data_IF_154604335039
#
_entry.id   IF_154604335039
#
_cell.length_a   1.000
_cell.length_b   1.000
_cell.length_c   1.000
_cell.angle_alpha   90.00
_cell.angle_beta   90.00
_cell.angle_gamma   90.00
#
_symmetry.space_group_name_H-M   'P 1'
#
loop_
_entity.id
_entity.type
_entity.pdbx_description
1 polymer ?
#
# COMPACT_ATOMS: atom_id res chain seq x y z
N UNK A 1 20.86 28.22 -31.16
CA UNK A 1 19.48 27.64 -30.61
C UNK A 1 19.48 26.75 -29.39
N UNK A 2 19.16 27.16 -28.16
CA UNK A 2 18.96 26.53 -27.53
C UNK A 2 17.74 25.27 -26.77
N UNK A 3 18.11 24.10 -26.71
CA UNK A 3 17.05 23.02 -26.46
C UNK A 3 16.49 23.39 -25.27
N UNK A 4 15.24 23.96 -24.61
CA UNK A 4 14.77 23.62 -23.77
C UNK A 4 14.52 22.54 -23.69
N UNK A 5 15.28 21.76 -22.02
CA UNK A 5 15.04 20.30 -21.63
C UNK A 5 13.86 20.82 -21.09
N UNK A 6 12.50 20.66 -21.12
CA UNK A 6 11.55 20.53 -20.79
C UNK A 6 11.72 19.43 -19.06
N UNK A 7 12.14 20.30 -18.52
CA UNK A 7 12.17 18.98 -17.37
C UNK A 7 10.68 18.89 -16.41
N UNK A 8 10.20 17.68 -17.17
CA UNK A 8 8.83 17.39 -16.31
C UNK A 8 9.10 17.10 -14.69
N UNK A 9 8.64 17.73 -13.82
CA UNK A 9 9.10 17.78 -12.38
C UNK A 9 7.95 16.85 -12.19
N UNK A 10 8.50 15.85 -11.32
CA UNK A 10 8.00 14.60 -10.83
C UNK A 10 6.87 14.79 -10.11
N UNK A 11 5.71 14.42 -10.05
CA UNK A 11 4.71 15.14 -9.57
C UNK A 11 4.44 14.55 -8.01
N UNK A 12 4.62 15.44 -7.23
CA UNK A 12 4.87 14.96 -5.55
C UNK A 12 3.88 16.14 -4.77
N UNK A 13 3.14 14.48 -3.69
CA UNK A 13 1.94 15.43 -2.90
C UNK A 13 2.27 15.19 -1.75
N UNK A 14 2.06 15.48 -0.37
CA UNK A 14 2.10 15.43 0.78
C UNK A 14 0.88 15.99 1.76
N UNK A 15 0.50 15.65 2.76
CA UNK A 15 -0.52 16.14 3.44
C UNK A 15 -0.03 15.29 5.15
N UNK A 16 -0.21 16.50 5.67
CA UNK A 16 -0.52 16.05 7.24
C UNK A 16 -2.40 15.39 7.40
N UNK A 17 -2.50 13.91 8.08
CA UNK A 17 -3.42 13.26 8.12
C UNK A 17 -4.09 13.04 9.91
N UNK A 18 -4.88 13.76 9.94
CA UNK A 18 -5.34 14.20 10.93
C UNK A 18 -5.79 12.22 11.87
N UNK A 19 -5.64 12.01 12.82
CA UNK A 19 -5.43 10.73 13.32
C UNK A 19 -7.40 9.93 13.54
N UNK A 20 -7.71 9.00 12.87
CA UNK A 20 -8.55 8.55 12.76
C UNK A 20 -9.30 8.14 11.82
N UNK A 21 -10.85 8.13 11.26
CA UNK A 21 -11.62 7.97 10.09
C UNK A 21 -11.71 9.11 8.97
N UNK A 22 -11.86 10.01 9.37
CA UNK A 22 -12.09 11.34 8.67
C UNK A 22 -10.94 11.89 7.79
N UNK A 23 -9.82 11.64 8.47
CA UNK A 23 -8.63 11.98 7.84
C UNK A 23 -8.18 11.26 6.59
N UNK A 24 -8.40 9.86 6.95
CA UNK A 24 -8.21 8.60 6.19
C UNK A 24 -9.25 9.13 4.74
N UNK A 25 -10.34 9.12 5.01
CA UNK A 25 -11.30 9.59 3.74
C UNK A 25 -10.77 10.63 3.11
N UNK A 26 -10.58 11.99 3.78
CA UNK A 26 -10.06 12.99 2.87
C UNK A 26 -8.64 12.68 2.21
N UNK A 27 -7.53 12.40 2.69
CA UNK A 27 -6.67 11.49 2.26
C UNK A 27 -6.44 10.94 0.86
N UNK A 28 -7.58 9.71 1.48
CA UNK A 28 -7.95 9.18 -0.24
C UNK A 28 -8.56 10.07 -1.44
N UNK A 29 -9.72 10.74 -1.13
CA UNK A 29 -10.31 11.62 -1.99
C UNK A 29 -8.91 13.07 -2.54
N UNK A 30 -8.00 13.56 -1.94
CA UNK A 30 -7.39 14.11 -2.55
C UNK A 30 -6.19 13.39 -3.31
N UNK A 31 -5.36 11.92 -3.42
CA UNK A 31 -4.53 11.18 -4.01
C UNK A 31 -5.55 10.93 -4.99
N UNK A 32 -6.69 10.69 -5.06
CA UNK A 32 -7.77 10.38 -6.51
C UNK A 32 -7.89 11.62 -7.19
N UNK A 33 -7.78 12.68 -6.70
CA UNK A 33 -8.18 13.76 -7.47
C UNK A 33 -6.88 14.26 -8.30
N UNK A 34 -5.88 14.04 -7.37
CA UNK A 34 -4.47 14.46 -8.34
C UNK A 34 -3.86 13.32 -9.10
N UNK A 35 -4.16 12.37 -8.70
CA UNK A 35 -3.70 11.17 -9.68
C UNK A 35 -4.51 11.27 -11.10
N UNK A 36 -5.24 11.22 -11.12
CA UNK A 36 -6.57 11.87 -12.40
C UNK A 36 -6.17 13.10 -12.62
N UNK A 37 -6.14 14.06 -12.09
CA UNK A 37 -5.66 15.44 -13.02
C UNK A 37 -4.31 15.07 -13.46
N UNK A 38 -3.31 14.39 -12.58
CA UNK A 38 -2.22 13.74 -13.39
C UNK A 38 -1.98 12.77 -14.60
N UNK A 39 -3.38 12.17 -15.31
CA UNK A 39 -3.38 11.68 -16.05
C UNK A 39 -2.79 10.58 -15.66
N UNK A 40 -2.60 9.41 -14.51
CA UNK A 40 -2.28 8.21 -14.26
C UNK A 40 -3.75 7.54 -14.48
N UNK A 41 -3.44 6.45 -14.93
CA UNK A 41 -4.64 5.25 -15.74
C UNK A 41 -5.34 5.05 -13.93
N UNK A 42 -6.49 4.82 -14.13
CA UNK A 42 -7.33 4.54 -13.22
C UNK A 42 -7.37 3.28 -12.33
N UNK A 43 -6.81 2.15 -13.21
CA UNK A 43 -6.58 0.99 -12.71
C UNK A 43 -5.37 1.51 -11.38
N UNK A 44 -4.57 2.18 -12.17
CA UNK A 44 -3.20 2.67 -10.89
C UNK A 44 -3.93 3.52 -9.69
N UNK A 45 -4.88 4.48 -9.95
CA UNK A 45 -5.21 5.12 -8.82
C UNK A 45 -6.25 4.36 -8.05
N UNK A 46 -6.52 3.18 -8.02
CA UNK A 46 -7.68 3.08 -7.53
C UNK A 46 -6.58 1.66 -6.59
N UNK A 47 -5.95 1.28 -7.06
CA UNK A 47 -4.58 0.19 -6.37
C UNK A 47 -3.88 1.17 -5.65
N UNK A 48 -3.55 2.41 -5.88
CA UNK A 48 -2.85 3.28 -4.80
C UNK A 48 -3.64 3.21 -3.99
N UNK A 49 -5.30 4.14 -4.37
CA UNK A 49 -6.06 4.89 -3.09
C UNK A 49 -6.31 3.74 -1.98
N UNK A 50 -6.27 2.02 -2.61
CA UNK A 50 -6.27 1.05 -1.72
C UNK A 50 -5.16 1.18 -0.56
N UNK A 51 -4.18 1.18 -1.06
CA UNK A 51 -2.58 0.82 -0.93
C UNK A 51 -2.78 2.00 0.21
N UNK A 52 -2.82 3.44 0.31
CA UNK A 52 -2.96 4.33 0.95
C UNK A 52 -3.87 4.03 2.15
N UNK A 53 -5.16 3.88 2.06
CA UNK A 53 -5.87 3.52 3.32
C UNK A 53 -5.68 2.35 4.14
N UNK A 54 -4.96 1.59 3.65
CA UNK A 54 -4.18 0.27 4.56
C UNK A 54 -3.22 1.05 5.22
N UNK A 55 -2.31 1.32 4.73
CA UNK A 55 -0.98 2.03 4.92
C UNK A 55 -1.51 3.00 6.23
N UNK A 56 -2.68 4.10 5.83
CA UNK A 56 -2.88 5.16 6.87
C UNK A 56 -3.79 4.12 8.42
N UNK A 57 -4.53 2.69 8.30
CA UNK A 57 -5.14 2.28 8.94
C UNK A 57 -4.24 1.77 9.62
N UNK A 58 -2.92 0.89 9.26
CA UNK A 58 -1.79 0.28 10.24
C UNK A 58 -1.17 1.31 10.96
N UNK A 59 -0.88 2.83 10.45
CA UNK A 59 -0.32 3.31 11.07
C UNK A 59 -1.01 4.19 12.33
N UNK A 60 -2.54 4.49 12.17
CA UNK A 60 -3.17 4.94 13.40
C UNK A 60 -3.49 3.80 14.60
N UNK A 61 -2.99 2.50 13.75
CA UNK A 61 -3.92 1.34 14.75
C UNK A 61 -2.04 0.97 15.19
N UNK A 62 -1.43 1.01 14.82
CA UNK A 62 0.34 0.40 15.42
C UNK A 62 1.25 1.20 15.58
N UNK A 63 1.07 2.65 14.86
CA UNK A 63 1.97 4.33 15.34
C UNK A 63 1.90 4.86 16.07
N UNK A 64 2.57 6.07 16.23
CA UNK A 64 2.20 7.24 17.28
C UNK A 64 2.38 8.07 16.40
N UNK A 65 1.54 9.31 16.92
CA UNK A 65 1.31 10.93 15.60
C UNK A 65 2.46 10.84 15.52
N UNK A 66 2.79 11.83 14.76
CA UNK A 66 3.84 13.13 14.74
C UNK A 66 3.90 14.05 15.30
N UNK A 67 5.21 14.74 15.54
CA UNK A 67 5.32 15.60 17.01
C UNK A 67 4.70 15.06 18.12
N UNK A 68 5.78 15.80 19.32
CA UNK A 68 5.72 15.40 20.72
C UNK A 68 4.33 15.98 21.12
N UNK A 69 3.92 15.62 21.55
CA UNK A 69 2.54 15.73 23.14
C UNK A 69 2.42 17.12 22.65
N UNK A 70 1.42 17.57 21.97
CA UNK A 70 0.63 19.14 21.98
C UNK A 70 -0.71 18.53 23.04
N UNK A 71 -1.02 19.07 23.91
CA UNK A 71 -1.80 18.42 25.15
C UNK A 71 -3.50 18.90 24.51
N UNK A 72 -4.36 19.06 23.47
CA UNK A 72 -4.84 19.16 22.60
C UNK A 72 -4.75 18.60 21.23
N UNK A 73 -5.09 17.19 20.99
CA UNK A 73 -5.63 16.92 19.99
C UNK A 73 -4.57 15.49 19.33
N UNK A 74 -5.46 14.58 18.68
CA UNK A 74 -4.82 13.12 18.26
C UNK A 74 -4.00 13.57 16.73
N UNK A 75 -2.65 13.87 17.30
CA UNK A 75 -1.50 14.31 16.76
C UNK A 75 -2.00 13.49 15.06
N UNK A 76 -0.64 14.12 13.83
CA UNK A 76 -1.07 13.91 12.50
C UNK A 76 0.16 12.36 12.09
N UNK A 77 -0.51 11.98 11.10
CA UNK A 77 -0.02 11.05 10.55
C UNK A 77 0.57 12.00 9.05
N UNK A 78 1.90 11.46 8.47
CA UNK A 78 2.08 12.02 7.12
C UNK A 78 2.01 11.31 6.09
N UNK A 79 0.98 11.96 5.03
CA UNK A 79 0.92 10.50 4.03
C UNK A 79 1.80 11.64 2.36
N UNK A 80 2.43 10.37 1.80
CA UNK A 80 2.90 11.38 0.86
C UNK A 80 2.72 10.54 -0.43
N UNK A 81 2.53 11.19 -2.10
CA UNK A 81 2.81 10.34 -3.05
C UNK A 81 3.70 10.90 -4.34
N UNK A 82 4.21 10.21 -5.10
CA UNK A 82 4.65 10.27 -6.26
C UNK A 82 4.98 9.80 -7.08
N UNK A 83 4.69 10.46 -8.19
CA UNK A 83 4.96 9.62 -9.87
C UNK A 83 6.42 9.85 -10.20
N UNK A 84 7.27 9.71 -10.45
CA UNK A 84 8.23 9.25 -11.37
C UNK A 84 8.31 9.36 -12.67
N UNK A 85 9.43 9.16 -13.22
CA UNK A 85 9.49 9.70 -15.08
C UNK A 85 8.67 8.45 -15.64
N UNK A 86 9.44 7.33 -14.95
CA UNK A 86 8.67 5.97 -15.48
C UNK A 86 7.43 5.19 -15.48
N UNK A 87 6.57 6.40 -14.98
CA UNK A 87 5.24 6.58 -14.09
C UNK A 87 5.21 5.44 -13.34
N UNK A 88 6.07 5.31 -12.14
CA UNK A 88 6.23 4.38 -10.90
C UNK A 88 5.32 5.30 -10.37
N UNK A 89 4.43 5.05 -9.48
CA UNK A 89 3.60 5.56 -7.88
C UNK A 89 4.61 5.24 -6.89
N UNK A 90 5.01 5.98 -6.40
CA UNK A 90 5.30 5.83 -4.81
C UNK A 90 4.67 6.20 -4.31
N UNK A 91 3.47 5.33 -2.70
CA UNK A 91 2.86 6.13 -1.66
C UNK A 91 3.69 6.04 -0.80
N UNK A 92 3.71 6.62 0.11
CA UNK A 92 4.21 6.69 1.78
C UNK A 92 3.63 7.04 3.05
N UNK A 93 4.07 6.51 3.71
CA UNK A 93 2.66 7.04 5.56
C UNK A 93 4.27 7.01 6.29
N UNK A 94 4.14 8.41 6.41
CA UNK A 94 5.01 8.23 7.82
C UNK A 94 4.52 8.69 9.68
N UNK A 95 4.36 7.75 10.49
CA UNK A 95 4.07 7.76 11.77
C UNK A 95 5.55 8.43 12.84
N UNK A 96 5.08 8.59 13.80
CA UNK A 96 6.27 8.92 14.96
C UNK A 96 6.63 7.60 15.63
N UNK A 97 6.06 6.44 15.15
CA UNK A 97 6.96 4.84 15.49
C UNK A 97 6.23 4.16 16.35
N UNK A 98 6.01 3.04 16.82
CA UNK A 98 5.21 1.92 17.82
C UNK A 98 6.72 0.72 18.20
N UNK A 99 6.10 0.02 19.05
CA UNK A 99 6.69 -1.39 19.75
C UNK A 99 6.96 -2.55 18.84
N UNK A 100 5.59 -2.38 17.64
CA UNK A 100 5.67 -3.31 16.33
C UNK A 100 6.21 -2.63 15.40
N UNK A 101 6.52 -3.23 14.31
CA UNK A 101 6.82 -2.70 13.09
C UNK A 101 6.20 -3.78 12.05
N UNK A 102 5.55 -3.04 11.29
CA UNK A 102 5.59 -3.87 9.60
C UNK A 102 6.53 -4.75 9.15
N UNK A 103 6.74 -5.99 9.32
CA UNK A 103 7.83 -7.05 8.87
C UNK A 103 7.35 -7.27 7.51
N UNK A 104 8.31 -7.33 6.60
CA UNK A 104 8.02 -7.76 5.64
C UNK A 104 8.01 -8.90 5.43
N UNK A 105 6.90 -9.70 6.09
CA UNK A 105 7.02 -10.88 5.93
C UNK A 105 5.75 -11.64 4.61
N UNK A 106 5.86 -12.41 3.96
CA UNK A 106 5.19 -13.30 3.08
C UNK A 106 3.74 -13.43 3.69
N UNK A 107 2.31 -12.89 3.04
CA UNK A 107 1.61 -12.79 4.26
C UNK A 107 1.08 -13.89 4.59
N UNK A 108 0.73 -13.95 5.90
CA UNK A 108 -0.10 -15.20 6.61
C UNK A 108 -1.26 -14.87 6.97
N UNK A 109 -2.28 -16.11 6.46
CA UNK A 109 -3.53 -15.30 6.05
C UNK A 109 -4.42 -15.78 7.72
N UNK A 110 -3.85 -15.41 8.57
CA UNK A 110 -4.36 -15.47 9.39
C UNK A 110 -5.08 -15.01 10.53
N UNK A 111 -4.17 -13.90 10.26
CA UNK A 111 -4.95 -12.35 11.56
C UNK A 111 -6.10 -11.88 11.03
N UNK A 112 -6.80 -11.18 11.61
CA UNK A 112 -7.77 -10.11 11.48
C UNK A 112 -7.41 -9.10 11.05
N UNK A 113 -5.75 -8.61 11.27
CA UNK A 113 -4.83 -7.74 10.71
C UNK A 113 -3.97 -8.24 9.72
N UNK A 114 -4.03 -9.37 8.54
CA UNK A 114 -3.23 -10.53 7.77
C UNK A 114 -3.65 -9.41 6.26
N UNK A 115 -5.01 -8.77 6.38
CA UNK A 115 -5.89 -8.39 4.91
C UNK A 115 -5.19 -7.29 4.25
N UNK A 116 -4.59 -6.07 4.99
CA UNK A 116 -3.42 -4.89 4.52
C UNK A 116 -2.53 -5.71 3.91
N UNK A 117 -1.51 -5.97 4.52
CA UNK A 117 -0.39 -6.60 4.45
C UNK A 117 -0.37 -7.60 2.87
N UNK A 118 -1.41 -8.38 3.20
CA UNK A 118 -2.11 -9.25 1.89
C UNK A 118 -1.92 -8.47 0.65
N UNK A 119 -2.67 -7.30 0.77
CA UNK A 119 -3.13 -6.26 -0.09
C UNK A 119 -1.97 -5.27 -0.96
N UNK A 120 -0.86 -4.96 0.30
CA UNK A 120 0.02 -4.44 -0.17
C UNK A 120 0.76 -5.31 -0.71
N UNK A 121 0.77 -6.40 -0.39
CA UNK A 121 2.12 -7.38 -0.99
C UNK A 121 1.23 -8.01 -2.87
N UNK A 122 0.25 -7.69 -2.77
CA UNK A 122 -0.37 -8.30 -4.10
C UNK A 122 -0.06 -7.60 -5.32
N UNK A 123 -0.33 -6.12 -4.82
CA UNK A 123 -0.43 -4.76 -5.90
C UNK A 123 0.81 -3.92 -5.73
N UNK A 124 1.85 -4.15 -4.38
CA UNK A 124 3.21 -3.80 -4.90
C UNK A 124 4.21 -4.12 -5.86
N UNK A 125 4.64 -3.74 -6.56
CA UNK A 125 6.08 -4.01 -7.03
C UNK A 125 6.90 -4.30 -6.35
N UNK A 126 7.19 -3.41 -5.20
CA UNK A 126 7.94 -3.54 -4.23
C UNK A 126 7.66 -2.21 -2.96
N UNK A 127 8.02 -2.83 -1.79
CA UNK A 127 7.42 -1.89 -0.84
C UNK A 127 8.48 -2.09 0.74
N UNK A 128 8.92 -1.76 1.70
CA UNK A 128 9.09 -1.42 2.49
C UNK A 128 9.05 -0.65 3.56
N UNK A 129 10.36 -0.38 4.88
CA UNK A 129 10.02 0.35 5.88
C UNK A 129 11.29 1.06 5.99
N UNK A 130 11.14 2.69 6.58
CA UNK A 130 11.94 3.36 6.53
C UNK A 130 12.50 4.10 7.89
N UNK A 131 13.17 3.54 9.13
CA UNK A 131 13.45 4.29 10.37
C UNK A 131 13.94 5.59 10.17
N UNK A 132 13.73 6.67 10.67
CA UNK A 132 14.22 8.45 10.74
C UNK A 132 15.18 7.99 12.06
N UNK A 133 16.63 8.55 11.87
CA UNK A 133 17.04 8.99 13.01
C UNK A 133 16.06 9.80 14.56
N UNK A 134 15.54 10.12 13.80
CA UNK A 134 14.00 10.85 14.46
C UNK A 134 13.36 10.03 15.81
N UNK A 135 13.30 9.14 15.20
CA UNK A 135 12.14 7.38 15.76
C UNK A 135 10.99 7.52 14.99
N UNK A 136 10.54 8.55 13.74
CA UNK A 136 9.48 8.51 12.72
C UNK A 136 10.27 6.80 11.67
N UNK A 137 8.92 6.50 11.27
CA UNK A 137 8.49 5.23 11.02
C UNK A 137 8.11 5.39 9.63
N UNK A 138 8.12 5.58 8.28
CA UNK A 138 7.88 5.38 6.89
C UNK A 138 7.76 4.09 6.40
N UNK A 139 6.24 3.93 5.90
CA UNK A 139 5.93 2.56 4.88
C UNK A 139 5.95 3.27 3.60
N UNK A 140 6.63 2.79 2.49
CA UNK A 140 6.72 2.94 1.09
C UNK A 140 6.02 1.48 0.59
N UNK A 141 5.37 2.05 -0.43
CA UNK A 141 5.12 1.32 -1.38
C UNK A 141 5.14 1.73 -3.04
N UNK A 142 5.90 0.86 -3.80
CA UNK A 142 5.86 1.23 -5.51
C UNK A 142 4.75 0.84 -6.08
N UNK A 143 4.06 1.22 -7.07
CA UNK A 143 3.45 0.56 -8.00
C UNK A 143 3.44 1.21 -9.40
N UNK A 144 2.88 0.12 -9.75
CA UNK A 144 3.03 0.50 -12.03
C UNK A 144 2.21 0.04 -12.41
N UNK A 145 2.36 0.11 -13.73
CA UNK A 145 0.81 -0.29 -14.12
C UNK A 145 1.45 -1.86 -14.65
N UNK A 146 0.29 -2.52 -14.72
CA UNK A 146 0.43 -4.27 -15.05
C UNK A 146 0.81 -5.02 -13.62
N UNK A 147 1.18 -4.54 -12.19
CA UNK A 147 2.27 -5.46 -11.32
C UNK A 147 0.50 -6.54 -11.14
N UNK A 148 -0.27 -5.80 -10.61
CA UNK A 148 -1.15 -5.72 -9.31
C UNK A 148 -2.61 -7.14 -10.07
N UNK A 149 -2.19 -7.06 -11.63
CA UNK A 149 -3.35 -7.96 -12.39
C UNK A 149 -3.09 -9.65 -12.61
N UNK A 150 -1.81 -9.99 -12.21
CA UNK A 150 -0.75 -11.23 -12.63
C UNK A 150 -0.86 -12.22 -11.71
N UNK A 151 -1.45 -12.46 -10.17
CA UNK A 151 -2.11 -12.94 -9.55
C UNK A 151 -3.50 -13.49 -9.09
N UNK A 152 -4.32 -13.34 -10.31
CA UNK A 152 -5.65 -13.95 -10.49
C UNK A 152 -5.35 -14.95 -11.85
N UNK A 153 -5.44 -15.99 -11.29
CA UNK A 153 -5.16 -17.28 -12.79
C UNK A 153 -3.50 -17.29 -13.18
N UNK A 154 -3.12 -18.47 -12.21
CA UNK A 154 -2.22 -19.42 -12.72
C UNK A 154 -3.32 -20.75 -11.77
N UNK A 155 -3.78 -21.74 -12.70
CA UNK A 155 -3.34 -22.34 -13.72
C UNK A 155 -3.22 -23.83 -13.18
N UNK A 156 -4.62 -24.18 -12.80
CA UNK A 156 -4.95 -26.12 -12.73
C UNK A 156 -4.82 -26.44 -13.30
N UNK A 157 -3.96 -26.73 -14.30
CA UNK A 157 -3.47 -27.56 -15.06
C UNK A 157 -2.41 -28.33 -15.00
N UNK A 158 -2.73 -29.62 -14.20
CA UNK A 158 -1.59 -30.42 -13.76
C UNK A 158 -3.06 -31.71 -12.85
N UNK A 159 -3.96 -32.02 -14.16
CA UNK A 159 -4.22 -33.04 -13.97
C UNK A 159 -2.85 -34.57 -14.28
N UNK A 160 -2.13 -34.95 -13.22
CA UNK A 160 -1.60 -36.41 -13.25
C UNK A 160 -2.47 -37.19 -12.38
N UNK A 161 -2.57 -37.83 -12.97
CA UNK A 161 -3.15 -39.34 -12.55
C UNK A 161 -2.84 -40.12 -11.05
N UNK A 162 -3.90 -39.80 -10.50
CA UNK A 162 -3.86 -40.81 -9.02
C UNK A 162 -5.40 -41.67 -9.25
N UNK A 163 -5.22 -42.78 -10.27
CA UNK A 163 -5.43 -44.41 -10.62
C UNK A 163 -7.28 -44.52 -9.45
N UNK A 164 -7.99 -44.72 -10.04
CA UNK A 164 -9.72 -45.41 -10.02
C UNK A 164 -9.27 -47.06 -9.82
N UNK A 165 -8.55 -47.26 -8.19
CA UNK A 165 -8.34 -48.56 -8.03
C UNK A 165 -9.17 -49.15 -6.50
N UNK A 166 -10.64 -49.28 -6.52
CA UNK A 166 -11.17 -50.30 -5.14
C UNK A 166 -10.86 -48.84 -3.96
N UNK A 167 -12.37 -49.06 -4.04
CA UNK A 167 -13.03 -49.74 -2.43
C UNK A 167 -14.90 -49.53 -2.64
N UNK A 168 -15.75 -49.63 -3.52
CA UNK A 168 -17.19 -49.83 -3.14
C UNK A 168 -17.83 -51.15 -2.75
N UNK A 169 -17.69 -51.75 -1.98
CA UNK A 169 -18.14 -53.05 -1.76
C UNK A 169 -18.10 -53.48 -0.42
N UNK A 170 -19.54 -53.63 0.03
CA UNK A 170 -20.07 -53.96 1.06
C UNK A 170 -20.26 -53.17 2.21
N UNK A 171 -21.76 -52.61 2.14
CA UNK A 171 -22.52 -52.77 3.55
C UNK A 171 -24.14 -53.07 3.16
N UNK A 172 -24.53 -54.08 2.98
CA UNK A 172 -25.78 -54.67 3.46
C UNK A 172 -26.24 -54.90 4.78
#
# INVERSE_FOLDING_TARGET
MALVVAQEVPTSSSMAVPHGPAGVGQARHRMREQLRSNGVPDSVVDDAVLILSELLSNACRHGRPLGRHTDVGDGDIRAAWRVDRAGGLTVEVTDGGGPTRPIPATPSVTARGGRGLNIISALAEEWGVRDSSSGEVTVWVLVSEGHGRVSGVQGVSGLDELSFADAFDDMG
#
